data_IF_815109941029
#
_entry.id   IF_815109941029
#
_cell.length_a   1.000
_cell.length_b   1.000
_cell.length_c   1.000
_cell.angle_alpha   90.00
_cell.angle_beta   90.00
_cell.angle_gamma   90.00
#
_symmetry.space_group_name_H-M   'P 1'
#
loop_
_entity.id
_entity.type
_entity.pdbx_description
1 polymer ?
#
# COMPACT_ATOMS: atom_id res chain seq x y z
N UNK A 1 -12.88 -15.63 5.23
CA UNK A 1 -11.56 -14.89 4.00
C UNK A 1 -11.71 -13.99 3.99
N UNK A 2 -11.00 -13.05 4.10
CA UNK A 2 -11.23 -11.39 4.21
C UNK A 2 -9.99 -11.34 2.93
N UNK A 3 -10.70 -11.32 1.72
CA UNK A 3 -10.41 -10.37 0.71
C UNK A 3 -9.64 -9.18 0.96
N UNK A 4 -8.58 -8.93 1.00
CA UNK A 4 -8.34 -7.80 1.77
C UNK A 4 -7.87 -7.29 0.04
N UNK A 5 -8.64 -6.67 -0.56
CA UNK A 5 -8.90 -5.73 -1.89
C UNK A 5 -7.88 -5.48 -2.70
N UNK A 6 -7.72 -5.93 -4.02
CA UNK A 6 -6.93 -5.36 -5.22
C UNK A 6 -7.12 -3.61 -5.40
N UNK A 7 -7.76 -3.45 -4.66
CA UNK A 7 -8.08 -1.96 -4.50
C UNK A 7 -7.00 -1.19 -3.46
N UNK A 8 -6.67 -1.65 -3.03
CA UNK A 8 -5.03 -0.96 -2.70
C UNK A 8 -4.07 -0.65 -3.17
N UNK A 9 -3.62 -1.65 -4.18
CA UNK A 9 -2.77 -1.75 -5.53
C UNK A 9 -3.08 0.09 -6.61
N UNK A 10 -2.08 0.84 -6.25
CA UNK A 10 -2.55 2.00 -7.42
C UNK A 10 -1.51 0.92 -8.59
N UNK A 11 -1.88 0.83 -9.75
CA UNK A 11 -0.91 -0.06 -10.82
C UNK A 11 -1.17 1.19 -11.85
N UNK A 12 0.16 1.50 -12.98
CA UNK A 12 0.36 1.92 -13.96
C UNK A 12 0.11 0.73 -15.27
N UNK A 13 -0.58 1.52 -16.40
CA UNK A 13 -0.98 0.71 -17.41
C UNK A 13 0.49 -0.68 -17.84
N UNK A 14 1.59 -0.56 -17.44
CA UNK A 14 2.35 -1.48 -17.59
C UNK A 14 2.54 -2.83 -16.64
N UNK A 15 1.43 -2.79 -15.79
CA UNK A 15 1.45 -3.63 -14.81
C UNK A 15 2.64 -3.50 -13.03
N UNK A 16 3.08 -2.06 -13.73
CA UNK A 16 4.23 -1.65 -12.59
C UNK A 16 2.82 -1.05 -11.26
N UNK A 17 3.43 -1.57 -10.51
CA UNK A 17 3.05 -1.07 -9.18
C UNK A 17 3.84 0.84 -8.85
N UNK A 18 3.00 1.13 -8.81
CA UNK A 18 2.98 2.63 -8.34
C UNK A 18 2.67 3.42 -7.22
N UNK A 19 2.48 2.40 -5.90
CA UNK A 19 2.54 2.55 -4.71
C UNK A 19 0.64 2.12 -4.35
N UNK A 20 0.12 2.48 -2.99
CA UNK A 20 -1.15 1.74 -2.64
C UNK A 20 -1.50 3.41 -2.41
N UNK A 21 -3.19 3.07 -2.27
CA UNK A 21 -3.98 4.18 -2.26
C UNK A 21 -3.84 4.37 -0.64
N UNK A 22 -3.42 5.46 -0.60
CA UNK A 22 -3.15 6.23 0.62
C UNK A 22 -4.02 6.44 1.85
N UNK A 23 -5.45 6.70 1.10
CA UNK A 23 -6.68 7.37 1.55
C UNK A 23 -7.62 6.03 1.90
N UNK A 24 -7.56 4.70 1.15
CA UNK A 24 -7.88 3.32 1.63
C UNK A 24 -6.67 3.08 3.21
N UNK A 25 -6.37 3.10 2.90
CA UNK A 25 -5.26 2.58 4.04
C UNK A 25 -5.30 3.60 5.57
N UNK A 26 -5.61 4.27 5.29
CA UNK A 26 -5.84 5.91 6.49
C UNK A 26 -7.36 5.29 6.91
N UNK A 27 -8.12 4.73 6.05
CA UNK A 27 -9.62 4.60 6.24
C UNK A 27 -9.64 3.09 7.10
N UNK A 28 -9.03 2.34 6.63
CA UNK A 28 -8.89 0.70 7.51
C UNK A 28 -7.93 1.25 8.93
N UNK A 29 -6.87 1.94 9.08
CA UNK A 29 -6.53 2.35 9.97
C UNK A 29 -7.48 3.02 11.59
N UNK A 30 -8.30 3.78 10.28
CA UNK A 30 -9.15 4.31 11.44
C UNK A 30 -10.31 3.61 11.79
N UNK A 31 -10.65 2.71 11.12
CA UNK A 31 -11.28 1.57 11.13
C UNK A 31 -11.16 0.57 12.45
N UNK A 32 -10.04 0.22 12.86
CA UNK A 32 -9.18 -0.50 13.58
C UNK A 32 -8.85 0.34 14.88
N UNK A 33 -8.62 1.87 15.11
CA UNK A 33 -8.95 2.19 16.08
C UNK A 33 -6.83 2.54 16.06
N UNK A 34 -6.64 2.68 15.00
CA UNK A 34 -5.17 3.36 14.63
C UNK A 34 -5.01 4.74 14.85
N UNK A 35 -3.93 5.46 15.75
CA UNK A 35 -3.60 6.79 15.53
C UNK A 35 -2.82 7.03 13.78
N UNK A 36 -3.97 7.64 13.32
CA UNK A 36 -4.02 8.33 11.83
C UNK A 36 -2.30 8.83 11.44
N UNK A 37 -2.23 9.99 12.84
CA UNK A 37 -0.98 10.35 12.50
C UNK A 37 0.24 9.43 12.13
N UNK A 38 0.63 8.79 13.11
CA UNK A 38 1.94 7.60 13.21
C UNK A 38 1.76 6.43 11.99
N UNK A 39 0.36 5.74 12.09
CA UNK A 39 -0.02 5.08 10.94
C UNK A 39 0.39 6.03 9.42
N UNK A 40 0.50 7.22 9.21
CA UNK A 40 0.50 7.84 7.89
C UNK A 40 1.95 8.30 7.29
N UNK A 41 3.08 8.53 8.58
CA UNK A 41 4.21 8.36 8.89
C UNK A 41 4.68 7.29 8.25
N UNK A 42 4.37 6.01 8.81
CA UNK A 42 5.03 5.06 8.51
C UNK A 42 4.34 4.17 7.35
N UNK A 43 3.30 4.67 6.51
CA UNK A 43 2.63 4.01 5.59
C UNK A 43 3.56 5.19 4.47
N UNK A 44 4.34 5.91 4.40
CA UNK A 44 4.84 6.66 3.51
C UNK A 44 5.76 5.51 3.13
N UNK A 45 6.81 5.45 4.40
CA UNK A 45 7.96 4.48 4.03
C UNK A 45 7.64 2.96 3.37
N UNK A 46 6.79 2.63 4.24
CA UNK A 46 5.86 0.98 4.18
C UNK A 46 5.27 1.10 2.17
N UNK A 47 4.99 2.00 2.05
CA UNK A 47 4.70 2.34 0.27
C UNK A 47 5.51 2.29 -0.62
N UNK A 48 6.82 2.95 0.04
CA UNK A 48 8.16 3.26 -1.02
C UNK A 48 8.83 1.57 -0.88
N UNK A 49 8.96 1.20 -0.41
CA UNK A 49 9.38 -0.14 -0.16
C UNK A 49 8.47 -1.34 -0.58
N UNK A 50 7.25 -1.47 -0.86
CA UNK A 50 6.54 -1.86 -1.65
C UNK A 50 6.26 -1.98 -2.98
N UNK A 51 6.79 -0.79 -2.81
CA UNK A 51 6.76 -0.34 -4.93
C UNK A 51 8.23 -0.72 -4.86
N UNK A 52 9.28 -0.76 -4.42
CA UNK A 52 10.91 -1.12 -5.13
C UNK A 52 10.37 -3.14 -4.60
N UNK A 53 9.81 -3.38 -4.01
CA UNK A 53 9.69 -5.26 -3.17
C UNK A 53 8.81 -5.72 -4.65
N UNK A 54 7.74 -4.85 -5.14
CA UNK A 54 6.48 -5.06 -6.13
C UNK A 54 7.64 -5.01 -7.72
N UNK A 55 8.51 -3.92 -7.98
CA UNK A 55 8.81 -3.92 -9.18
C UNK A 55 9.84 -4.21 -9.51
N UNK A 56 10.73 -4.56 -8.54
CA UNK A 56 12.08 -5.74 -8.91
C UNK A 56 11.97 -6.67 -9.15
N UNK A 57 11.68 -6.73 -10.49
CA UNK A 57 11.96 -8.32 -11.07
C UNK A 57 12.64 -9.53 -10.48
N UNK A 58 11.38 -10.53 -10.52
CA UNK A 58 11.91 -12.05 -10.66
C UNK A 58 13.29 -12.30 -10.44
N UNK A 59 14.33 -12.26 -9.90
CA UNK A 59 15.96 -12.44 -9.66
C UNK A 59 15.85 -13.71 -9.08
N UNK A 60 15.38 -15.08 -10.39
CA UNK A 60 15.82 -16.13 -10.58
C UNK A 60 14.75 -16.79 -11.87
#
# INVERSE_FOLDING_TARGET
MLQACLGQLRLAASGHVLGIDLGVALNIAEARGHDLAIVSELLQEAGAGLVDAMNSKDAD
#
